data_IF_553470110964
#
_entry.id   IF_553470110964
#
_cell.length_a   1.000
_cell.length_b   1.000
_cell.length_c   1.000
_cell.angle_alpha   90.00
_cell.angle_beta   90.00
_cell.angle_gamma   90.00
#
_symmetry.space_group_name_H-M   'P 1'
#
loop_
_entity.id
_entity.type
_entity.pdbx_description
1 polymer ?
#
# COMPACT_ATOMS: atom_id res chain seq x y z
N UNK A 1 -0.99 -19.36 -21.59
CA UNK A 1 -2.04 -19.36 -21.06
C UNK A 1 -3.09 -19.02 -21.59
N UNK A 2 -4.54 -19.16 -21.67
CA UNK A 2 -4.99 -18.55 -22.33
C UNK A 2 -5.37 -17.53 -22.38
N UNK A 3 -6.13 -16.61 -23.44
CA UNK A 3 -5.97 -15.23 -23.94
C UNK A 3 -7.21 -14.51 -22.29
N UNK A 4 -8.27 -15.18 -22.66
CA UNK A 4 -9.46 -15.01 -21.47
C UNK A 4 -8.53 -15.13 -19.93
N UNK A 5 -7.75 -15.61 -19.56
CA UNK A 5 -6.69 -15.68 -18.10
C UNK A 5 -6.00 -15.07 -17.99
N UNK A 6 -5.61 -13.91 -19.26
CA UNK A 6 -4.62 -12.54 -19.36
C UNK A 6 -5.69 -11.80 -19.04
N UNK A 7 -6.83 -11.31 -19.92
CA UNK A 7 -8.06 -10.64 -19.90
C UNK A 7 -8.49 -10.02 -18.26
N UNK A 8 -8.43 -11.20 -17.52
CA UNK A 8 -9.35 -11.48 -16.44
C UNK A 8 -8.55 -10.99 -15.44
N UNK A 9 -6.66 -11.52 -15.52
CA UNK A 9 -6.02 -10.76 -14.78
C UNK A 9 -5.59 -9.23 -14.98
N UNK A 10 -6.39 -8.93 -15.85
CA UNK A 10 -5.84 -7.51 -16.35
C UNK A 10 -6.98 -6.40 -16.21
N UNK A 11 -8.01 -7.31 -16.32
CA UNK A 11 -9.25 -6.61 -15.17
C UNK A 11 -9.38 -6.05 -14.24
N UNK A 12 -9.24 -7.07 -13.42
CA UNK A 12 -8.88 -7.69 -11.96
C UNK A 12 -7.89 -6.75 -11.51
N UNK A 13 -6.83 -6.17 -12.10
CA UNK A 13 -5.68 -5.69 -11.40
C UNK A 13 -5.95 -4.17 -11.59
N UNK A 14 -6.44 -3.95 -13.09
CA UNK A 14 -7.01 -2.47 -13.07
C UNK A 14 -7.86 -2.37 -12.10
N UNK A 15 -8.91 -2.83 -11.95
CA UNK A 15 -9.90 -2.57 -10.61
C UNK A 15 -9.17 -2.50 -9.65
N UNK A 16 -8.43 -3.30 -8.69
CA UNK A 16 -7.51 -3.26 -7.17
C UNK A 16 -6.50 -2.02 -7.77
N UNK A 17 -5.92 -2.27 -8.91
CA UNK A 17 -5.14 -0.92 -8.78
C UNK A 17 -5.31 0.75 -8.95
N UNK A 18 -7.07 0.62 -9.41
CA UNK A 18 -7.25 2.23 -9.42
C UNK A 18 -7.77 2.45 -7.75
N UNK A 19 -8.79 1.17 -7.48
CA UNK A 19 -9.16 1.75 -5.73
C UNK A 19 -7.85 1.88 -4.73
N UNK A 20 -6.41 0.69 -4.87
CA UNK A 20 -5.32 1.09 -3.77
C UNK A 20 -4.91 2.12 -4.50
N UNK A 21 -4.71 2.71 -5.97
CA UNK A 21 -3.86 3.95 -6.02
C UNK A 21 -4.38 5.40 -5.75
N UNK A 22 -6.03 5.08 -5.78
CA UNK A 22 -6.83 6.24 -4.81
C UNK A 22 -6.27 6.88 -3.43
N UNK A 23 -6.12 5.41 -2.77
CA UNK A 23 -5.90 5.57 -1.58
C UNK A 23 -4.00 5.53 -0.67
N UNK A 24 -3.23 5.72 -1.54
CA UNK A 24 -1.76 5.43 -2.03
C UNK A 24 -1.70 4.17 -0.53
N UNK A 25 -2.28 3.33 -0.65
CA UNK A 25 -2.08 2.23 -0.45
C UNK A 25 -1.41 1.15 -0.66
N UNK A 26 -1.54 1.35 -2.39
CA UNK A 26 -0.97 0.54 -3.53
C UNK A 26 -1.69 -1.00 -3.83
N UNK A 27 -2.01 -1.33 -4.90
CA UNK A 27 -2.96 -2.59 -5.59
C UNK A 27 -2.19 -4.03 -5.06
N UNK A 28 -1.74 -4.08 -3.92
CA UNK A 28 -1.08 -5.47 -3.53
C UNK A 28 -1.80 -6.12 -2.73
N UNK A 29 -2.43 -5.18 -1.94
CA UNK A 29 -3.49 -5.88 -1.11
C UNK A 29 -4.81 -6.36 -1.60
N UNK A 30 -5.05 -5.62 -2.52
CA UNK A 30 -6.49 -6.33 -3.34
C UNK A 30 -5.83 -7.91 -4.30
N UNK A 31 -5.19 -7.55 -5.13
CA UNK A 31 -4.09 -8.74 -5.94
C UNK A 31 -3.65 -9.88 -5.50
N UNK A 32 -2.89 -9.84 -3.97
CA UNK A 32 -2.76 -11.23 -3.89
C UNK A 32 -4.14 -12.24 -3.20
N UNK A 33 -4.62 -11.80 -2.69
CA UNK A 33 -6.14 -12.30 -2.10
C UNK A 33 -6.78 -12.60 -3.59
N UNK A 34 -7.08 -11.78 -4.03
CA UNK A 34 -8.02 -12.19 -5.41
C UNK A 34 -7.37 -13.27 -6.25
N UNK A 35 -5.84 -13.15 -6.41
CA UNK A 35 -5.00 -14.04 -7.34
C UNK A 35 -5.02 -15.66 -6.84
N UNK A 36 -4.96 -15.31 -5.78
CA UNK A 36 -4.80 -16.93 -4.40
C UNK A 36 -5.99 -17.61 -4.49
N UNK A 37 -7.62 -16.68 -4.31
CA UNK A 37 -8.79 -17.67 -4.20
C UNK A 37 -9.31 -17.97 -5.88
N UNK A 38 -9.76 -16.56 -6.59
CA UNK A 38 -10.16 -16.89 -7.54
C UNK A 38 -9.34 -17.42 -9.12
N UNK A 39 -7.81 -16.96 -8.88
CA UNK A 39 -7.35 -17.25 -10.03
C UNK A 39 -6.32 -18.64 -9.54
N UNK A 40 -6.56 -19.10 -8.69
CA UNK A 40 -5.68 -20.03 -8.48
C UNK A 40 -3.98 -20.58 -8.03
N UNK A 41 -3.46 -19.21 -8.09
CA UNK A 41 -2.14 -19.48 -7.56
C UNK A 41 -2.00 -19.28 -6.33
N UNK A 42 -0.78 -20.34 -6.62
CA UNK A 42 0.31 -19.89 -5.04
C UNK A 42 0.64 -18.99 -4.90
N UNK A 43 0.12 -18.98 -3.35
CA UNK A 43 0.54 -17.42 -2.33
C UNK A 43 1.71 -17.05 -3.17
N UNK A 44 3.19 -17.67 -2.71
CA UNK A 44 4.26 -16.95 -3.46
C UNK A 44 4.33 -16.47 -4.74
N UNK A 45 4.03 -17.09 -5.63
CA UNK A 45 3.43 -16.58 -7.26
C UNK A 45 2.69 -15.38 -6.88
N UNK A 46 1.31 -15.39 -6.70
CA UNK A 46 0.73 -14.51 -6.53
C UNK A 46 1.33 -13.02 -5.75
N UNK A 47 2.49 -13.27 -4.51
CA UNK A 47 2.92 -12.00 -4.03
C UNK A 47 3.87 -11.73 -5.19
N UNK A 48 4.81 -12.59 -5.73
CA UNK A 48 5.61 -11.68 -6.55
C UNK A 48 4.83 -11.00 -8.13
N UNK A 49 3.75 -11.68 -8.68
CA UNK A 49 3.40 -11.06 -9.50
C UNK A 49 2.61 -9.43 -8.57
N UNK A 50 2.13 -9.43 -7.36
CA UNK A 50 1.68 -8.52 -6.60
C UNK A 50 2.92 -7.56 -6.41
N UNK A 51 4.17 -7.97 -6.33
CA UNK A 51 5.12 -6.42 -6.15
C UNK A 51 5.36 -5.81 -7.52
N UNK A 52 5.51 -6.88 -8.62
CA UNK A 52 5.39 -6.10 -9.99
C UNK A 52 4.50 -4.87 -10.04
N UNK A 53 2.89 -5.39 -9.78
CA UNK A 53 2.08 -4.36 -10.07
C UNK A 53 1.63 -3.28 -8.84
N UNK A 54 2.18 -3.73 -7.86
CA UNK A 54 2.60 -2.38 -6.87
C UNK A 54 3.90 -1.34 -7.06
N UNK A 55 4.66 -1.90 -8.03
CA UNK A 55 5.82 -1.04 -8.57
C UNK A 55 5.12 -0.14 -9.94
N UNK A 56 4.55 -0.71 -10.33
CA UNK A 56 3.59 -0.01 -11.89
C UNK A 56 2.43 0.77 -11.30
N UNK A 57 1.62 0.37 -10.11
CA UNK A 57 0.91 1.11 -9.69
C UNK A 57 1.51 2.55 -8.31
N UNK A 58 2.39 2.58 -8.04
CA UNK A 58 2.79 3.35 -7.07
C UNK A 58 3.70 4.64 -7.91
N UNK A 59 4.15 3.97 -8.97
CA UNK A 59 5.10 4.86 -10.13
C UNK A 59 4.03 5.95 -10.79
N UNK A 60 2.74 4.89 -11.73
CA UNK A 60 1.88 6.06 -12.09
C UNK A 60 0.80 6.92 -10.95
N UNK A 61 0.93 6.88 -9.99
CA UNK A 61 0.32 6.65 -8.79
C UNK A 61 0.92 8.31 -8.43
N UNK A 62 1.91 7.98 -7.81
CA UNK A 62 3.34 9.23 -7.50
C UNK A 62 3.49 10.70 -8.43
N UNK A 63 3.19 10.54 -9.63
CA UNK A 63 3.38 12.05 -10.50
C UNK A 63 2.40 13.06 -9.98
N UNK A 64 1.47 12.79 -10.35
CA UNK A 64 -0.09 13.43 -10.05
C UNK A 64 0.45 14.16 -8.50
N UNK A 65 0.74 13.86 -7.30
CA UNK A 65 1.36 13.83 -5.80
C UNK A 65 2.50 14.83 -6.38
N UNK A 66 3.39 14.39 -7.10
CA UNK A 66 4.79 15.01 -6.88
C UNK A 66 4.19 16.30 -7.31
N UNK A 67 3.85 16.71 -8.98
CA UNK A 67 2.99 17.49 -9.31
C UNK A 67 2.39 18.49 -8.46
N UNK A 68 1.49 18.36 -7.83
CA UNK A 68 0.61 18.68 -6.49
C UNK A 68 1.34 19.21 -5.10
N UNK A 69 2.67 19.08 -5.48
CA UNK A 69 3.88 19.39 -3.72
C UNK A 69 2.94 18.61 -2.81
N UNK A 70 2.55 17.99 -2.42
CA UNK A 70 1.80 17.00 -1.98
C UNK A 70 3.12 15.80 -0.85
N UNK A 71 4.27 15.58 -1.87
CA UNK A 71 4.78 14.47 -1.45
C UNK A 71 6.28 15.27 -0.70
N UNK A 72 6.55 14.97 0.62
CA UNK A 72 7.52 15.33 1.55
C UNK A 72 8.82 14.47 1.03
N UNK A 73 9.48 14.69 -0.50
CA UNK A 73 10.39 14.38 -0.78
C UNK A 73 11.66 13.78 0.20
N UNK A 74 12.03 15.11 1.37
CA UNK A 74 13.04 15.01 2.37
C UNK A 74 12.66 14.10 3.16
N UNK A 75 11.66 14.05 4.07
CA UNK A 75 11.04 13.04 4.48
C UNK A 75 11.17 11.33 4.07
N UNK A 76 10.48 11.13 2.87
CA UNK A 76 10.54 10.38 2.13
C UNK A 76 11.59 9.45 2.19
N UNK A 77 12.75 10.23 1.64
CA UNK A 77 14.16 9.51 1.33
C UNK A 77 14.35 9.50 2.76
N UNK A 78 14.39 9.85 4.25
CA UNK A 78 14.79 9.41 5.56
C UNK A 78 13.91 8.04 5.84
N UNK A 79 13.20 7.49 5.75
CA UNK A 79 11.82 6.96 6.28
C UNK A 79 12.42 5.74 5.34
N UNK A 80 12.49 5.74 3.94
CA UNK A 80 12.41 5.13 3.06
C UNK A 80 14.04 3.76 3.39
N UNK A 81 15.20 4.75 3.98
CA UNK A 81 16.16 3.98 4.24
C UNK A 81 15.84 3.24 5.25
N UNK A 82 15.11 2.89 6.58
CA UNK A 82 14.30 2.13 7.41
C UNK A 82 13.60 1.28 6.37
N UNK A 83 12.64 1.68 6.22
CA UNK A 83 11.94 0.89 5.36
C UNK A 83 12.05 -0.17 3.95
N UNK A 84 13.61 -0.15 3.57
CA UNK A 84 14.39 -0.89 2.78
C UNK A 84 15.04 -1.73 3.62
N UNK A 85 15.69 -1.29 4.41
CA UNK A 85 16.43 -2.26 5.43
C UNK A 85 15.58 -3.00 5.86
N UNK A 86 14.23 -2.87 6.11
CA UNK A 86 13.71 -4.00 6.79
C UNK A 86 12.92 -4.83 5.61
N UNK A 87 12.43 -4.07 4.44
CA UNK A 87 12.16 -4.98 3.26
C UNK A 87 13.22 -5.69 2.99
N UNK A 88 14.36 -5.83 2.94
CA UNK A 88 15.36 -6.41 2.65
C UNK A 88 16.06 -7.71 3.72
N UNK A 89 15.56 -7.56 4.54
CA UNK A 89 15.59 -8.05 5.97
C UNK A 89 14.42 -9.01 5.70
N UNK A 90 12.85 -8.60 5.60
CA UNK A 90 11.52 -9.39 4.96
C UNK A 90 11.91 -10.41 4.18
N UNK A 91 12.98 -10.22 3.16
CA UNK A 91 13.48 -10.96 1.48
C UNK A 91 13.49 -11.88 1.95
N UNK A 92 14.89 -12.10 3.65
CA UNK A 92 15.64 -13.01 3.97
C UNK A 92 14.56 -14.15 4.40
N UNK A 93 13.96 -13.58 4.88
CA UNK A 93 12.73 -14.74 5.30
C UNK A 93 11.33 -15.38 4.77
N UNK A 94 11.86 -14.58 3.57
CA UNK A 94 10.70 -15.40 2.22
C UNK A 94 11.17 -16.79 1.93
N UNK A 95 10.01 -17.72 1.78
CA UNK A 95 10.16 -18.96 2.06
C UNK A 95 10.45 -19.81 2.97
N UNK A 96 11.09 -19.26 4.27
CA UNK A 96 11.15 -19.95 4.94
C UNK A 96 9.81 -20.23 6.12
N UNK A 97 8.75 -19.16 5.98
CA UNK A 97 7.61 -19.44 6.64
C UNK A 97 6.53 -19.99 5.92
N UNK A 98 5.75 -20.99 6.62
CA UNK A 98 4.74 -21.75 5.77
C UNK A 98 3.80 -20.48 5.70
N UNK A 99 2.74 -20.98 4.70
CA UNK A 99 2.24 -20.45 3.82
C UNK A 99 0.94 -20.07 4.64
N UNK A 100 0.04 -21.02 5.59
CA UNK A 100 -0.74 -20.62 6.90
C UNK A 100 0.04 -19.67 7.25
N UNK A 101 1.20 -19.07 8.07
CA UNK A 101 1.03 -18.33 8.54
C UNK A 101 1.20 -16.83 7.85
N UNK A 102 1.47 -16.84 6.53
CA UNK A 102 1.22 -15.99 5.20
C UNK A 102 0.02 -15.39 5.19
N UNK A 103 -0.80 -16.45 4.84
CA UNK A 103 -2.43 -16.05 5.32
C UNK A 103 -2.98 -15.25 6.52
N UNK A 104 -2.94 -16.13 7.64
CA UNK A 104 -2.88 -15.67 8.59
C UNK A 104 -2.43 -13.58 9.03
N UNK A 105 -1.38 -13.45 8.81
CA UNK A 105 -0.67 -12.40 8.92
C UNK A 105 -1.46 -11.27 7.89
N UNK A 106 -1.10 -11.83 6.64
CA UNK A 106 -2.59 -11.39 5.43
C UNK A 106 -3.59 -10.56 6.09
N UNK A 107 -4.30 -11.96 6.97
CA UNK A 107 -5.75 -11.60 7.01
C UNK A 107 -5.80 -10.44 8.06
N UNK A 108 -4.59 -10.36 9.38
CA UNK A 108 -4.77 -9.35 10.56
C UNK A 108 -4.24 -8.12 9.54
N UNK A 109 -3.73 -7.77 8.45
CA UNK A 109 -3.41 -6.61 8.18
C UNK A 109 -4.10 -5.98 7.38
N UNK A 110 -5.27 -6.90 6.56
CA UNK A 110 -6.71 -6.39 6.01
C UNK A 110 -7.25 -6.29 6.93
N UNK A 111 -7.34 -7.03 8.07
CA UNK A 111 -8.45 -6.44 9.42
C UNK A 111 -8.27 -5.02 9.89
N UNK A 112 -7.11 -4.84 10.38
CA UNK A 112 -6.12 -3.52 10.33
C UNK A 112 -6.36 -2.39 9.52
N UNK A 113 -6.36 -2.59 8.18
CA UNK A 113 -6.77 -1.55 7.04
C UNK A 113 -8.01 -1.56 7.16
N UNK A 114 -9.22 -2.29 7.26
CA UNK A 114 -10.91 -2.30 7.25
C UNK A 114 -11.04 -1.46 8.57
N UNK A 115 -10.91 -1.64 9.46
CA UNK A 115 -10.45 -1.04 10.96
C UNK A 115 -10.40 0.61 10.46
N UNK A 116 -9.20 1.28 10.20
CA UNK A 116 -8.53 2.18 9.71
C UNK A 116 -9.05 2.78 8.55
N UNK A 117 -9.73 2.25 7.20
CA UNK A 117 -10.97 2.75 6.59
C UNK A 117 -11.78 2.96 7.34
N UNK A 118 -13.06 2.25 7.98
CA UNK A 118 -14.30 2.51 8.97
C UNK A 118 -14.29 3.65 9.75
N UNK A 119 -12.79 3.81 10.30
CA UNK A 119 -12.46 4.58 11.72
C UNK A 119 -12.73 6.12 11.28
N UNK A 120 -14.02 6.96 11.43
CA UNK A 120 -13.95 8.32 11.20
C UNK A 120 -13.11 9.11 12.04
N UNK A 121 -12.09 9.76 11.00
CA UNK A 121 -10.90 10.32 11.23
C UNK A 121 -11.27 11.72 11.17
N UNK A 122 -11.06 12.50 12.47
CA UNK A 122 -11.00 14.44 12.12
C UNK A 122 -9.86 14.09 11.47
N UNK A 123 -10.02 15.22 10.30
CA UNK A 123 -9.04 15.84 9.56
C UNK A 123 -8.21 16.48 10.71
N UNK A 124 -6.93 16.43 11.03
CA UNK A 124 -6.06 17.07 11.96
C UNK A 124 -6.30 18.65 10.99
N UNK A 125 -6.24 19.09 9.60
CA UNK A 125 -6.24 20.28 8.92
C UNK A 125 -7.26 21.08 10.15
N UNK A 126 -8.58 20.87 10.72
CA UNK A 126 -8.86 21.76 11.70
C UNK A 126 -8.47 21.84 12.30
N UNK A 127 -7.43 21.25 13.21
CA UNK A 127 -6.36 21.70 14.12
C UNK A 127 -5.89 22.83 13.91
N UNK A 128 -6.19 24.12 15.10
CA UNK A 128 -5.11 25.54 15.22
C UNK A 128 -3.49 24.86 14.72
N UNK A 129 -3.26 26.07 13.38
CA UNK A 129 -1.97 25.43 13.35
C UNK A 129 -1.14 26.08 14.52
N UNK A 130 -0.11 24.95 15.15
CA UNK A 130 0.29 25.46 16.20
C UNK A 130 1.53 26.22 15.23
N UNK A 131 2.05 27.39 16.27
CA UNK A 131 3.10 28.14 15.63
C UNK A 131 4.28 27.27 15.79
N UNK A 132 5.12 28.15 14.66
CA UNK A 132 6.55 27.18 14.76
C UNK A 132 7.58 27.17 15.70
N UNK A 133 7.23 27.38 16.78
CA UNK A 133 8.11 28.11 17.68
C UNK A 133 8.54 26.76 18.18
N UNK A 134 9.67 26.28 18.86
CA UNK A 134 10.16 25.03 19.11
C UNK A 134 11.64 24.86 18.58
N UNK A 135 12.69 23.96 19.12
CA UNK A 135 13.89 23.64 18.97
C UNK A 135 13.72 22.18 18.51
N UNK A 136 12.65 22.30 17.10
CA UNK A 136 13.74 20.22 16.89
C UNK A 136 14.58 20.16 16.09
N UNK A 137 15.17 19.18 16.46
CA UNK A 137 16.45 18.83 15.37
C UNK A 137 15.72 18.47 14.27
N UNK A 138 14.29 18.33 14.03
CA UNK A 138 13.68 17.72 12.80
C UNK A 138 13.15 18.84 11.88
N UNK A 139 13.63 20.15 12.38
CA UNK A 139 13.50 21.46 11.26
C UNK A 139 13.44 21.11 9.56
N UNK A 140 14.53 20.57 9.41
CA UNK A 140 14.96 20.74 7.91
C UNK A 140 13.77 19.25 7.29
N UNK A 141 12.81 18.38 7.65
CA UNK A 141 11.81 17.79 7.52
C UNK A 141 10.54 18.71 7.12
N UNK A 142 10.48 19.47 8.61
CA UNK A 142 8.90 20.65 8.32
C UNK A 142 9.13 20.73 6.73
N UNK A 143 7.45 21.15 6.33
CA UNK A 143 7.13 21.52 5.25
C UNK A 143 5.86 22.20 4.98
N UNK A 144 5.52 22.46 4.06
CA UNK A 144 3.77 22.76 3.80
C UNK A 144 3.22 22.18 2.59
N UNK A 145 1.85 22.30 2.45
CA UNK A 145 1.22 21.48 1.08
C UNK A 145 0.05 22.81 1.14
N UNK A 146 -0.53 22.54 -0.42
CA UNK A 146 -1.56 23.41 -0.83
C UNK A 146 -2.48 22.83 -0.32
N UNK A 147 -3.73 23.40 0.38
CA UNK A 147 -4.90 22.63 0.28
C UNK A 147 -6.01 23.35 -0.45
N UNK A 148 -6.33 22.54 -1.91
CA UNK A 148 -7.21 23.22 -2.65
C UNK A 148 -8.70 23.68 -2.10
N UNK A 149 -9.13 22.48 -0.32
CA UNK A 149 -10.19 23.32 -0.24
C UNK A 149 -10.43 24.07 0.73
N UNK A 150 -8.82 24.97 1.24
CA UNK A 150 -9.24 25.94 1.66
C UNK A 150 -8.25 27.06 1.18
N UNK A 151 -7.85 26.85 0.25
CA UNK A 151 -6.83 28.28 -0.68
C UNK A 151 -5.80 28.62 -0.46
N UNK A 152 -5.28 27.58 0.79
CA UNK A 152 -3.68 28.01 0.99
C UNK A 152 -2.95 27.04 1.42
N UNK A 153 -1.80 27.24 1.96
CA UNK A 153 -0.51 26.38 2.38
C UNK A 153 -1.16 26.48 4.03
N UNK A 154 -0.99 24.76 4.06
CA UNK A 154 -0.36 24.62 5.64
C UNK A 154 0.31 23.93 5.93
N UNK A 155 1.08 24.54 6.45
CA UNK A 155 2.61 24.18 7.59
C UNK A 155 2.37 22.89 8.50
N UNK A 156 2.80 21.99 8.42
CA UNK A 156 3.17 20.72 9.32
C UNK A 156 4.16 20.12 9.82
N UNK A 157 4.84 19.78 10.88
CA UNK A 157 5.64 19.32 11.35
C UNK A 157 5.90 18.12 11.59
N UNK A 158 6.80 17.35 11.69
CA UNK A 158 7.64 16.21 11.60
C UNK A 158 7.86 15.77 13.00
N UNK A 159 7.18 15.04 14.06
CA UNK A 159 7.40 14.43 15.31
C UNK A 159 7.88 13.32 15.27
N UNK A 160 8.33 12.74 16.73
CA UNK A 160 9.05 11.54 16.77
C UNK A 160 9.55 10.36 15.67
N UNK A 161 10.41 11.40 15.23
CA UNK A 161 11.16 10.92 14.03
C UNK A 161 11.75 9.36 14.04
N UNK A 162 12.31 9.08 15.27
CA UNK A 162 12.77 7.45 15.51
C UNK A 162 11.96 6.39 15.48
N UNK A 163 10.88 6.86 16.19
CA UNK A 163 9.97 5.77 16.72
C UNK A 163 9.36 5.49 14.67
N UNK A 164 9.01 6.90 14.07
CA UNK A 164 8.45 6.71 12.90
C UNK A 164 9.89 5.33 12.14
N UNK A 165 10.66 5.73 12.22
CA UNK A 165 11.79 4.90 11.03
C UNK A 165 11.35 3.50 11.69
N UNK A 166 11.53 3.36 13.29
CA UNK A 166 10.82 1.71 13.95
C UNK A 166 10.07 0.98 13.45
N UNK A 167 8.95 1.93 13.15
CA UNK A 167 7.73 1.64 12.41
C UNK A 167 7.89 1.51 11.27
N UNK A 168 8.13 2.28 10.49
CA UNK A 168 8.76 2.14 8.57
C UNK A 168 9.59 0.77 8.80
N UNK A 169 10.76 0.18 9.47
CA UNK A 169 11.24 -1.07 9.23
C UNK A 169 10.27 -2.28 9.29
N UNK A 170 9.86 -2.03 10.19
CA UNK A 170 8.54 -3.06 10.61
C UNK A 170 7.67 -3.40 9.49
N UNK A 171 7.01 -2.17 8.74
CA UNK A 171 6.23 -1.98 7.50
C UNK A 171 6.80 -2.82 6.30
N UNK A 172 7.76 -2.15 6.31
CA UNK A 172 9.21 -2.61 5.37
C UNK A 172 9.07 -4.32 5.25
N UNK A 173 9.41 -4.58 5.95
CA UNK A 173 9.80 -6.30 6.81
C UNK A 173 8.72 -7.17 5.94
N UNK A 174 7.21 -6.87 6.77
CA UNK A 174 5.94 -7.01 6.35
C UNK A 174 5.50 -6.79 4.82
N UNK A 175 5.66 -5.57 4.59
CA UNK A 175 5.88 -5.32 2.65
C UNK A 175 6.38 -6.52 2.24
N UNK A 176 7.44 -6.87 2.65
CA UNK A 176 8.65 -7.53 1.47
C UNK A 176 7.89 -9.12 1.76
N UNK A 177 7.93 -9.72 2.73
CA UNK A 177 7.10 -10.93 3.26
C UNK A 177 5.48 -11.59 2.65
N UNK A 178 4.90 -10.28 1.99
CA UNK A 178 3.70 -10.21 1.56
C UNK A 178 3.12 -9.29 0.23
N UNK A 179 4.23 -8.76 -0.38
CA UNK A 179 3.84 -8.23 -1.66
C UNK A 179 2.75 -7.15 -1.67
N UNK A 180 2.03 -6.87 -0.50
CA UNK A 180 1.14 -6.08 -0.05
C UNK A 180 1.52 -4.50 -0.08
N UNK A 181 2.63 -4.18 -0.74
CA UNK A 181 2.98 -2.96 -0.38
C UNK A 181 2.82 -2.14 0.59
N UNK A 182 4.04 -1.51 1.23
CA UNK A 182 3.92 -1.19 2.71
C UNK A 182 2.79 0.14 2.86
N UNK A 183 1.90 0.48 1.93
CA UNK A 183 1.55 1.86 2.48
C UNK A 183 0.40 1.83 3.36
N UNK A 184 -0.23 0.57 3.36
CA UNK A 184 -1.31 0.32 4.74
C UNK A 184 -0.94 0.39 6.30
N UNK A 185 0.36 0.08 6.33
CA UNK A 185 1.68 0.14 7.56
C UNK A 185 2.01 1.62 7.15
N UNK A 186 2.32 2.27 6.27
CA UNK A 186 3.26 3.43 6.36
C UNK A 186 2.10 4.77 6.60
N UNK A 187 1.00 4.72 6.07
CA UNK A 187 0.54 5.55 5.97
C UNK A 187 -0.41 5.81 7.42
N UNK A 188 -0.89 5.02 8.58
CA UNK A 188 -1.21 5.21 9.36
C UNK A 188 -0.01 5.65 10.65
N UNK A 189 1.33 4.69 10.17
CA UNK A 189 2.36 4.81 10.58
C UNK A 189 2.61 6.76 10.55
N UNK A 190 2.61 7.22 9.91
CA UNK A 190 2.89 8.73 9.12
C UNK A 190 1.98 9.27 10.04
N UNK A 191 0.40 9.12 10.07
CA UNK A 191 -0.49 9.91 10.27
C UNK A 191 -0.09 10.07 11.81
N UNK A 192 -0.19 8.59 12.45
CA UNK A 192 -0.33 8.56 14.13
C UNK A 192 0.83 9.34 14.90
N UNK A 193 2.00 8.76 14.49
CA UNK A 193 3.00 8.60 15.09
C UNK A 193 4.25 10.21 14.82
N UNK A 194 4.16 10.23 13.38
CA UNK A 194 5.06 11.54 12.86
C UNK A 194 3.79 12.75 12.86
N UNK A 195 2.76 12.85 13.26
CA UNK A 195 1.40 13.72 12.68
C UNK A 195 1.32 14.43 11.93
N UNK A 196 1.88 13.53 10.38
CA UNK A 196 1.53 14.45 8.97
C UNK A 196 -0.09 14.18 8.74
N UNK A 197 -0.70 14.89 8.31
CA UNK A 197 -1.71 15.07 7.35
C UNK A 197 -1.75 14.00 6.56
N UNK A 198 -2.98 13.52 6.16
CA UNK A 198 -3.13 11.96 5.99
C UNK A 198 -3.11 12.50 4.09
N UNK A 199 -3.73 13.72 3.71
CA UNK A 199 -3.25 13.78 2.22
C UNK A 199 -1.69 13.94 1.82
N UNK A 200 -0.82 14.14 3.09
CA UNK A 200 0.13 14.36 2.50
C UNK A 200 1.62 12.77 3.20
N UNK A 201 0.60 12.12 3.81
CA UNK A 201 1.06 10.98 4.25
C UNK A 201 0.87 9.92 3.27
N UNK A 202 -0.28 9.99 3.06
CA UNK A 202 -0.68 9.36 1.53
C UNK A 202 -0.18 9.43 0.27
N UNK A 203 0.65 10.85 -0.18
CA UNK A 203 1.28 11.09 -1.50
C UNK A 203 2.32 10.31 -0.68
N UNK A 204 3.03 11.00 0.49
CA UNK A 204 4.68 10.22 0.58
C UNK A 204 4.75 9.10 0.50
N UNK A 205 3.94 8.19 1.26
CA UNK A 205 3.74 6.34 1.68
C UNK A 205 3.67 6.17 -0.22
N UNK A 206 3.11 6.84 -1.20
CA UNK A 206 2.79 6.02 -2.39
C UNK A 206 3.89 6.58 -3.44
N UNK A 207 4.81 7.59 -3.13
CA UNK A 207 6.23 7.76 -3.69
C UNK A 207 7.53 6.39 -3.15
N UNK A 208 7.15 6.35 -1.49
CA UNK A 208 8.14 5.34 -1.09
C UNK A 208 7.76 4.02 -0.90
N UNK A 209 6.57 3.60 -1.61
CA UNK A 209 6.20 2.48 -1.69
C UNK A 209 6.97 1.39 -2.81
N UNK A 210 6.74 2.24 -4.08
CA UNK A 210 7.65 1.25 -5.53
C UNK A 210 9.24 1.43 -5.27
N UNK A 211 9.85 2.37 -4.64
CA UNK A 211 11.49 2.09 -3.66
C UNK A 211 11.48 0.14 -3.26
N UNK A 212 10.77 0.25 -2.09
CA UNK A 212 10.66 -0.83 -1.16
C UNK A 212 9.96 -1.80 -1.82
N UNK A 213 8.99 -1.78 -2.47
CA UNK A 213 9.22 -2.89 -3.51
C UNK A 213 9.79 -3.20 -4.42
N UNK A 214 10.32 -2.32 -5.35
CA UNK A 214 11.67 -2.70 -5.63
C UNK A 214 13.15 -3.35 -5.16
N UNK A 215 13.14 -3.28 -4.47
CA UNK A 215 13.96 -3.72 -3.19
C UNK A 215 13.69 -5.49 -3.09
N UNK A 216 12.41 -5.48 -2.80
CA UNK A 216 12.22 -6.83 -2.57
C UNK A 216 12.14 -7.64 -3.87
N UNK A 217 11.79 -7.12 -4.81
CA UNK A 217 11.41 -7.78 -6.29
C UNK A 217 12.21 -8.32 -7.20
N UNK A 218 13.54 -7.94 -6.76
CA UNK A 218 15.14 -8.69 -6.99
C UNK A 218 14.97 -10.11 -6.18
N UNK A 219 15.04 -9.95 -5.31
CA UNK A 219 14.92 -11.68 -4.85
C UNK A 219 13.64 -12.30 -4.90
N UNK A 220 12.70 -11.93 -5.32
CA UNK A 220 11.17 -12.97 -5.57
C UNK A 220 11.49 -13.31 -7.16
N UNK A 221 12.20 -12.81 -8.04
CA UNK A 221 12.68 -12.63 -9.10
C UNK A 221 14.06 -13.60 -9.54
N UNK A 222 14.89 -13.76 -7.92
CA UNK A 222 16.17 -14.54 -8.01
C UNK A 222 15.27 -16.22 -7.86
N UNK A 223 14.52 -15.93 -6.86
CA UNK A 223 14.14 -17.07 -6.57
C UNK A 223 12.77 -17.63 -7.61
N UNK A 224 12.41 -17.04 -8.39
CA UNK A 224 11.66 -18.05 -9.85
C UNK A 224 9.84 -17.44 -8.87
N UNK A 225 10.00 -16.77 -8.07
CA UNK A 225 8.64 -16.38 -7.72
C UNK A 225 7.43 -15.39 -8.93
N UNK A 226 8.18 -14.57 -9.29
CA UNK A 226 7.54 -13.50 -10.48
C UNK A 226 7.46 -14.61 -11.71
N UNK A 227 6.26 -15.06 -11.86
CA UNK A 227 6.15 -15.71 -13.12
C UNK A 227 5.88 -14.89 -14.16
N UNK A 228 5.94 -14.37 -15.50
CA UNK A 228 6.54 -13.28 -16.17
C UNK A 228 5.13 -12.91 -17.11
N UNK A 229 4.60 -14.08 -17.76
CA UNK A 229 2.99 -13.71 -18.06
C UNK A 229 1.95 -13.68 -17.08
N UNK A 230 1.64 -13.67 -15.94
CA UNK A 230 1.36 -13.17 -14.73
C UNK A 230 1.19 -11.92 -14.15
N UNK A 231 2.85 -11.58 -14.38
CA UNK A 231 3.11 -10.39 -13.43
C UNK A 231 3.29 -9.03 -14.64
N UNK A 232 3.21 -9.15 -16.01
CA UNK A 232 3.12 -8.29 -17.30
C UNK A 232 1.33 -8.06 -16.80
N UNK A 233 0.50 -8.92 -17.10
CA UNK A 233 -0.59 -8.65 -17.58
C UNK A 233 -1.25 -7.83 -16.13
N UNK A 234 -0.50 -8.45 -14.79
CA UNK A 234 -1.43 -7.71 -14.01
C UNK A 234 -0.50 -6.29 -13.99
N UNK A 235 0.72 -6.22 -13.83
CA UNK A 235 1.23 -4.67 -14.71
C UNK A 235 0.51 -4.12 -15.12
N UNK A 236 0.13 -3.92 -16.63
CA UNK A 236 -0.22 -3.57 -17.55
C UNK A 236 -1.55 -2.52 -16.69
N UNK A 237 -2.45 -3.66 -16.26
CA UNK A 237 -3.60 -3.46 -15.83
C UNK A 237 -3.47 -2.68 -14.58
N UNK A 238 -2.87 -2.21 -13.65
CA UNK A 238 -2.39 -1.51 -13.05
C UNK A 238 -1.59 -0.32 -13.12
N UNK A 239 -0.94 -0.15 -14.00
CA UNK A 239 -0.81 1.33 -14.37
C UNK A 239 -2.32 1.76 -14.97
N UNK A 240 -2.76 1.07 -16.03
CA UNK A 240 -4.21 1.75 -16.29
C UNK A 240 -5.65 2.17 -15.12
N UNK A 241 -4.92 1.38 -14.14
CA UNK A 241 -6.01 1.24 -12.89
C UNK A 241 -5.93 2.63 -12.33
N UNK A 242 -4.52 2.70 -11.68
CA UNK A 242 -3.97 3.73 -10.98
C UNK A 242 -4.10 5.25 -11.80
N UNK A 243 -3.66 5.14 -12.78
CA UNK A 243 -3.99 6.68 -13.61
C UNK A 243 -5.78 7.10 -13.43
N UNK A 244 -6.56 6.46 -13.81
CA UNK A 244 -7.80 5.93 -13.53
C UNK A 244 -8.59 6.90 -12.44
N UNK A 245 -8.41 5.53 -11.20
CA UNK A 245 -8.28 5.97 -10.13
C UNK A 245 -8.00 7.28 -9.55
N UNK A 246 -6.29 7.63 -9.80
CA UNK A 246 -6.77 8.80 -9.66
C UNK A 246 -7.16 10.10 -10.00
N UNK A 247 -8.00 9.77 -11.30
CA UNK A 247 -8.71 10.90 -12.12
C UNK A 247 -10.22 10.60 -10.92
N UNK A 248 -10.84 9.39 -11.04
CA UNK A 248 -12.22 9.09 -10.30
C UNK A 248 -11.87 9.76 -8.90
N UNK A 249 -11.31 9.64 -7.77
CA UNK A 249 -10.46 10.23 -6.99
C UNK A 249 -11.12 11.71 -6.84
N UNK A 250 -11.18 12.50 -7.67
CA UNK A 250 -11.33 13.66 -7.61
C UNK A 250 -12.62 14.57 -7.95
N UNK A 251 -13.94 13.09 -8.00
CA UNK A 251 -15.00 12.70 -8.38
C UNK A 251 -15.92 12.98 -7.36
N UNK A 252 -15.72 11.65 -6.81
CA UNK A 252 -16.63 10.97 -5.39
C UNK A 252 -16.60 11.11 -4.18
N UNK A 253 -17.48 11.40 -3.49
CA UNK A 253 -17.36 11.37 -2.19
C UNK A 253 -16.22 10.46 -1.15
N UNK A 254 -15.64 11.21 -0.95
CA UNK A 254 -14.71 9.62 0.04
C UNK A 254 -15.44 8.83 1.12
N UNK A 255 -16.44 9.02 2.20
CA UNK A 255 -17.60 8.67 2.63
C UNK A 255 -17.49 6.94 2.23
N UNK A 256 -18.13 7.12 0.56
CA UNK A 256 -19.05 6.06 0.11
C UNK A 256 -18.28 5.07 -0.55
N UNK A 257 -16.80 5.48 -0.95
CA UNK A 257 -15.56 4.67 -0.97
C UNK A 257 -14.62 4.43 -0.03
N UNK A 258 -14.87 4.58 1.18
CA UNK A 258 -14.44 4.33 2.69
C UNK A 258 -15.78 2.87 2.74
N UNK A 259 -16.41 2.97 2.44
CA UNK A 259 -17.51 1.97 3.63
C UNK A 259 -17.22 1.04 2.40
N UNK A 260 -17.46 0.94 1.16
CA UNK A 260 -17.25 -0.24 0.21
C UNK A 260 -16.05 -0.82 0.02
N UNK A 261 -14.72 -0.32 0.49
CA UNK A 261 -13.57 -0.41 0.81
C UNK A 261 -13.67 -1.21 2.39
N UNK A 262 -14.07 -1.06 3.26
CA UNK A 262 -14.01 -1.31 4.40
C UNK A 262 -14.85 -2.45 4.09
N UNK A 263 -16.12 -2.58 3.87
CA UNK A 263 -16.67 -3.97 3.52
C UNK A 263 -15.46 -5.36 2.48
N UNK A 264 -15.00 -4.54 1.45
CA UNK A 264 -14.53 -5.43 0.68
C UNK A 264 -13.03 -6.29 1.53
N UNK A 265 -12.71 -5.13 2.10
CA UNK A 265 -11.72 -5.75 3.14
C UNK A 265 -11.47 -6.75 4.09
N UNK A 266 -12.59 -6.76 4.75
CA UNK A 266 -13.27 -6.93 5.70
C UNK A 266 -13.85 -8.81 4.96
N UNK A 267 -14.52 -8.90 4.10
CA UNK A 267 -14.68 -10.04 3.43
C UNK A 267 -13.55 -10.87 2.66
N UNK A 268 -12.05 -9.88 2.35
CA UNK A 268 -10.93 -10.84 2.10
C UNK A 268 -10.23 -11.13 3.64
N UNK A 269 -10.57 -10.74 4.16
CA UNK A 269 -9.53 -10.89 5.43
C UNK A 269 -10.29 -12.05 6.17
N UNK A 270 -11.68 -12.42 5.87
CA UNK A 270 -12.21 -13.82 6.39
C UNK A 270 -11.99 -14.46 5.37
N UNK A 271 -11.54 -14.58 4.49
CA UNK A 271 -11.51 -15.78 3.65
C UNK A 271 -10.19 -15.69 3.72
N UNK A 272 -9.28 -14.85 3.95
CA UNK A 272 -7.70 -15.46 4.13
C UNK A 272 -7.65 -16.19 5.63
N UNK A 273 -8.50 -15.77 6.80
CA UNK A 273 -8.36 -16.56 7.88
C UNK A 273 -9.12 -18.28 7.49
N UNK A 274 -9.80 -17.70 6.64
CA UNK A 274 -10.40 -19.63 6.46
C UNK A 274 -9.23 -20.32 5.74
N UNK A 275 -8.58 -19.57 4.37
CA UNK A 275 -7.26 -20.38 3.98
C UNK A 275 -6.35 -20.43 5.30
N UNK A 276 -5.73 -19.81 5.81
CA UNK A 276 -4.71 -19.89 7.17
C UNK A 276 -5.24 -21.11 7.76
N UNK A 277 -6.73 -21.37 8.32
CA UNK A 277 -7.00 -22.82 9.21
C UNK A 277 -7.32 -23.96 8.09
N UNK A 278 -7.14 -23.96 7.09
CA UNK A 278 -7.33 -25.03 6.02
C UNK A 278 -8.82 -25.34 6.18
N UNK A 279 -9.93 -24.44 6.08
CA UNK A 279 -11.03 -24.38 5.48
C UNK A 279 -11.03 -23.26 4.44
N UNK A 280 -10.60 -24.23 3.07
CA UNK A 280 -11.09 -23.12 1.57
C UNK A 280 -12.69 -23.25 1.77
N UNK A 281 -13.56 -22.94 2.08
CA UNK A 281 -14.83 -22.78 1.05
C UNK A 281 -14.60 -22.62 -0.36
N UNK A 282 -13.85 -22.29 -1.09
CA UNK A 282 -14.10 -22.96 -2.43
C UNK A 282 -13.10 -23.63 -2.88
N UNK A 283 -13.00 -24.61 -2.09
CA UNK A 283 -12.41 -25.58 -2.20
C UNK A 283 -13.43 -27.14 -2.75
N UNK A 284 -14.44 -26.68 -3.42
CA UNK A 284 -15.63 -27.68 -3.51
C UNK A 284 -15.30 -27.50 -5.35
N UNK A 285 -15.51 -29.35 -5.68
CA UNK A 285 -15.27 -29.77 -6.40
C UNK A 285 -14.27 -29.48 -7.75
N UNK A 286 -13.31 -30.18 -7.83
CA UNK A 286 -12.91 -30.79 -8.94
C UNK A 286 -12.37 -32.45 -8.81
#
# INVERSE_FOLDING_TARGET
>A
MNTGTELWLFAVSLGASALGGMLGMASGIFIVPVLTMFGHVDIRSAIGASIVSVIACSCSGAAPFLKGRLTNVRLAIVLETATTAGALSGVLLVGTIPASYLFFIFGMILLLSAQQMLAKRRDPALAPTQPLTGRSTTRRLDSSYPDRALGRDIAYRVERLPMGMMLMYGAGLISALLGIGSGVLKVPAMDTTLRLPIKVSSATSNFMISVTAAASAGAYLVRGYIVAPIAGSVALGSVVGAILGARVLMSISNDRIRLLFGVVLVALAAQMFLAAFGADLFRGTA
#
